data_IF_072895764692
#
_entry.id   IF_072895764692
#
_cell.length_a   1.000
_cell.length_b   1.000
_cell.length_c   1.000
_cell.angle_alpha   90.00
_cell.angle_beta   90.00
_cell.angle_gamma   90.00
#
_symmetry.space_group_name_H-M   'P 1'
#
loop_
_entity.id
_entity.type
_entity.pdbx_description
1 polymer ?
#
# COMPACT_ATOMS: atom_id res chain seq x y z
N UNK A 1 -7.63 -6.32 7.25
CA UNK A 1 -6.66 -6.05 6.06
C UNK A 1 -6.97 -6.08 4.95
N UNK A 2 -6.48 -5.07 3.96
CA UNK A 2 -6.78 -5.42 3.28
C UNK A 2 -5.78 -4.52 2.09
N UNK A 3 -5.36 -5.01 0.64
CA UNK A 3 -4.22 -4.86 -0.24
C UNK A 3 -5.05 -4.22 -1.45
N UNK A 4 -4.18 -3.26 -1.74
CA UNK A 4 -4.05 -2.03 -2.58
C UNK A 4 -3.24 -2.48 -3.86
N UNK A 5 -3.84 -2.76 -4.44
CA UNK A 5 -3.18 -2.92 -6.28
C UNK A 5 -3.59 -1.46 -7.13
N UNK A 6 -1.97 -1.42 -7.23
CA UNK A 6 -1.91 -0.01 -7.56
C UNK A 6 -0.74 0.29 -8.94
N UNK A 7 -0.02 -1.47 -9.02
CA UNK A 7 1.01 -1.24 -10.64
C UNK A 7 1.87 -0.55 -10.13
N UNK A 8 3.23 -1.27 -10.51
CA UNK A 8 4.19 -0.55 -10.44
C UNK A 8 4.23 0.90 -10.92
N UNK A 9 4.31 1.34 -12.34
CA UNK A 9 4.21 2.72 -13.10
C UNK A 9 5.53 3.16 -12.64
N UNK A 10 5.32 4.50 -12.28
CA UNK A 10 6.48 5.39 -11.86
C UNK A 10 5.92 5.49 -10.53
N UNK A 11 5.57 4.69 -9.43
CA UNK A 11 5.43 4.45 -8.06
C UNK A 11 4.18 6.08 -7.35
N UNK A 12 3.66 6.29 -8.95
CA UNK A 12 3.04 7.71 -7.85
C UNK A 12 1.41 7.68 -7.19
N UNK A 13 1.05 5.98 -7.39
CA UNK A 13 -0.17 5.99 -6.75
C UNK A 13 0.27 5.03 -5.30
N UNK A 14 1.23 4.08 -5.33
CA UNK A 14 2.19 3.60 -4.59
C UNK A 14 2.30 4.88 -3.29
N UNK A 15 2.94 5.91 -3.92
CA UNK A 15 3.11 7.17 -2.61
C UNK A 15 2.14 7.96 -2.38
N UNK A 16 1.31 8.13 -3.08
CA UNK A 16 0.10 9.04 -2.84
C UNK A 16 -0.28 8.21 -1.50
N UNK A 17 -0.83 6.80 -1.51
CA UNK A 17 -1.20 5.73 -0.65
C UNK A 17 -0.86 5.92 0.66
N UNK A 18 0.61 5.94 0.54
CA UNK A 18 1.43 5.87 2.13
C UNK A 18 1.17 7.26 2.68
N UNK A 19 1.58 8.47 1.89
CA UNK A 19 1.05 9.63 2.35
C UNK A 19 -0.15 10.03 2.78
N UNK A 20 -1.04 9.40 2.45
CA UNK A 20 -2.43 9.75 3.06
C UNK A 20 -2.22 8.72 4.14
N UNK A 21 -2.02 7.33 4.14
CA UNK A 21 -2.04 6.28 5.69
C UNK A 21 -1.61 7.32 6.75
N UNK A 22 0.21 7.89 6.43
CA UNK A 22 0.92 8.39 7.16
C UNK A 22 0.05 9.35 8.03
N UNK A 23 -0.48 10.28 6.97
CA UNK A 23 -1.19 11.67 7.50
C UNK A 23 -2.44 11.55 8.50
N UNK A 24 -3.26 10.97 7.57
CA UNK A 24 -4.85 10.52 7.94
C UNK A 24 -5.13 9.07 8.71
N UNK A 25 -4.13 8.47 8.50
CA UNK A 25 -4.77 6.77 9.19
C UNK A 25 -3.69 6.99 9.68
N UNK A 26 -2.87 6.85 10.75
CA UNK A 26 -1.76 6.59 11.69
C UNK A 26 -1.98 5.73 12.93
N UNK A 27 -3.56 5.37 13.15
CA UNK A 27 -3.08 3.78 13.56
C UNK A 27 -3.52 2.67 12.70
N UNK A 28 -3.34 3.08 11.08
CA UNK A 28 -3.13 1.83 10.64
C UNK A 28 -1.68 1.23 10.13
N UNK A 29 -1.57 0.26 9.61
CA UNK A 29 -0.30 0.04 9.30
C UNK A 29 0.07 -0.99 8.00
N UNK A 30 1.21 -0.71 7.48
CA UNK A 30 1.08 -0.78 5.68
C UNK A 30 2.43 -1.59 5.53
N UNK A 31 2.70 -2.60 4.13
CA UNK A 31 3.89 -3.46 4.04
C UNK A 31 3.62 -3.43 3.15
N UNK A 32 4.55 -3.82 1.74
CA UNK A 32 4.39 -4.41 0.85
C UNK A 32 3.71 -6.09 0.77
N UNK A 33 2.98 -6.01 -0.03
CA UNK A 33 1.90 -7.34 -0.63
C UNK A 33 2.80 -8.62 -1.02
N UNK A 34 1.98 -9.45 -0.90
CA UNK A 34 3.07 -10.89 -1.54
C UNK A 34 3.73 -10.85 -2.86
N UNK A 35 4.89 -10.44 -3.43
CA UNK A 35 5.51 -10.49 -4.24
C UNK A 35 5.01 -11.62 -5.09
N UNK A 36 4.94 -12.79 -4.72
CA UNK A 36 4.51 -14.21 -5.49
C UNK A 36 3.17 -13.67 -6.23
N UNK A 37 2.37 -13.17 -5.75
CA UNK A 37 1.27 -12.40 -6.25
C UNK A 37 0.93 -11.24 -7.07
N UNK A 38 1.50 -10.45 -6.71
CA UNK A 38 1.84 -9.05 -7.45
C UNK A 38 2.41 -8.18 -7.78
N UNK A 39 3.86 -8.52 -7.37
CA UNK A 39 5.18 -8.53 -7.44
C UNK A 39 5.12 -7.35 -6.93
N UNK A 40 5.38 -6.06 -7.68
CA UNK A 40 5.93 -4.91 -6.74
C UNK A 40 4.51 -4.14 -6.47
N UNK A 41 3.71 -4.70 -7.38
CA UNK A 41 2.54 -3.71 -7.46
C UNK A 41 1.30 -3.51 -7.07
N UNK A 42 1.65 -4.10 -5.33
CA UNK A 42 0.66 -3.97 -4.24
C UNK A 42 1.17 -3.87 -2.81
N UNK A 43 0.31 -3.02 -2.27
CA UNK A 43 0.40 -2.69 -0.66
C UNK A 43 -0.77 -3.31 -0.06
N UNK A 44 -0.10 -3.66 1.31
CA UNK A 44 -1.09 -4.75 2.24
C UNK A 44 -1.28 -3.43 3.20
N UNK A 45 -2.39 -2.89 3.80
CA UNK A 45 -2.80 -2.29 4.80
C UNK A 45 -3.32 -3.10 6.10
N UNK A 46 -3.38 -2.75 7.44
CA UNK A 46 -3.80 -3.54 8.55
C UNK A 46 -4.29 -2.03 9.51
N UNK A 47 -5.85 -1.99 9.22
CA UNK A 47 -5.99 -1.70 10.23
C UNK A 47 -6.27 -2.57 10.95
N UNK A 48 -6.53 -1.63 12.63
CA UNK A 48 -6.87 -1.55 14.20
C UNK A 48 -8.15 -1.77 14.20
#
# INVERSE_FOLDING_TARGET
KIVFIHGKGDGVLKNTLLKEIKNKYKSCYYQDASFREYGFGATMVTIR
#
